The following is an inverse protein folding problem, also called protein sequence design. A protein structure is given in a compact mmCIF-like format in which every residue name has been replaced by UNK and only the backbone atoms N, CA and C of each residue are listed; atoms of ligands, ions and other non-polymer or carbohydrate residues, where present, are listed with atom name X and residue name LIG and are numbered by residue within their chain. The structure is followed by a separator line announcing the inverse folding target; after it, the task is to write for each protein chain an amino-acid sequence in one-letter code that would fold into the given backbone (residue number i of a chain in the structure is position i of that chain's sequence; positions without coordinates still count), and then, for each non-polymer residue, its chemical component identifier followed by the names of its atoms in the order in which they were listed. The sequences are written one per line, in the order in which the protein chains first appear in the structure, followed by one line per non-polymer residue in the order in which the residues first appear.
data_IF_102156735979
#
_entry.id   IF_102156735979
#
_cell.length_a   1.000
_cell.length_b   1.000
_cell.length_c   1.000
_cell.angle_alpha   90.00
_cell.angle_beta   90.00
_cell.angle_gamma   90.00
#
_symmetry.space_group_name_H-M   'P 1'
#
loop_
_entity.id
_entity.type
_entity.pdbx_description
1 polymer ?
#
# COMPACT_ATOMS: atom_id res chain seq x y z
N UNK A 1 16.83 -19.93 4.11
CA UNK A 1 16.42 -18.50 3.64
C UNK A 1 14.90 -17.81 3.30
N UNK A 2 13.97 -18.79 3.93
CA UNK A 2 12.34 -18.21 3.79
C UNK A 2 12.17 -17.43 5.20
N UNK A 3 13.23 -18.41 6.30
CA UNK A 3 12.95 -16.90 7.74
C UNK A 3 13.13 -15.72 7.28
N UNK A 4 14.20 -14.94 7.41
CA UNK A 4 14.56 -13.50 7.62
C UNK A 4 13.88 -12.66 6.24
N UNK A 5 13.13 -13.43 5.37
CA UNK A 5 12.05 -12.53 4.40
C UNK A 5 11.21 -12.03 5.32
N UNK A 6 10.52 -13.00 6.13
CA UNK A 6 9.26 -12.43 7.42
C UNK A 6 10.30 -11.65 8.48
N UNK A 7 11.05 -11.54 8.62
CA UNK A 7 11.44 -10.86 9.93
C UNK A 7 12.18 -9.49 9.24
N UNK A 8 12.92 -9.45 8.25
CA UNK A 8 12.79 -8.50 7.65
C UNK A 8 11.68 -7.00 7.15
N UNK A 9 10.40 -8.00 6.98
CA UNK A 9 8.84 -7.02 6.49
C UNK A 9 8.32 -6.54 7.56
N UNK A 10 8.82 -7.16 9.34
CA UNK A 10 8.39 -6.31 10.40
C UNK A 10 8.97 -4.76 10.65
N UNK A 11 10.36 -4.75 10.30
CA UNK A 11 10.33 -3.08 10.19
C UNK A 11 9.20 -2.59 9.16
N UNK A 12 8.84 -2.59 8.43
CA UNK A 12 8.14 -1.67 7.35
C UNK A 12 6.29 -2.29 8.34
N UNK A 13 6.34 -2.03 9.39
CA UNK A 13 4.82 -1.61 10.07
C UNK A 13 4.81 -0.49 10.59
N UNK A 14 3.75 -0.26 10.57
CA UNK A 14 2.98 1.21 11.27
C UNK A 14 3.44 1.33 12.70
N UNK A 15 3.70 0.13 13.87
CA UNK A 15 3.89 0.29 15.28
C UNK A 15 5.24 0.93 15.04
N UNK A 16 6.39 0.38 14.38
CA UNK A 16 7.56 0.46 14.01
C UNK A 16 7.94 1.87 13.72
N UNK A 17 7.15 2.62 12.54
CA UNK A 17 7.32 4.27 12.27
C UNK A 17 6.98 4.81 13.35
N UNK A 18 5.67 4.42 14.45
CA UNK A 18 5.33 5.45 14.94
C UNK A 18 6.30 5.08 16.43
N UNK A 19 7.17 4.34 17.14
CA UNK A 19 8.02 4.19 17.82
C UNK A 19 9.04 5.17 17.17
N UNK A 20 9.64 5.13 15.97
CA UNK A 20 10.67 6.09 16.09
C UNK A 20 10.39 7.29 15.37
N UNK A 21 9.21 8.13 15.36
CA UNK A 21 8.32 9.30 14.93
C UNK A 21 8.35 9.87 16.51
N UNK A 22 8.65 8.80 17.75
CA UNK A 22 7.97 9.27 19.21
C UNK A 22 9.76 9.29 19.48
N UNK A 23 10.73 8.82 18.98
CA UNK A 23 11.87 8.78 19.79
C UNK A 23 12.32 7.59 20.62
N UNK A 24 11.18 6.60 20.26
CA UNK A 24 11.55 5.64 21.08
C UNK A 24 12.91 4.45 20.82
N UNK A 25 13.47 3.79 21.46
CA UNK A 25 14.50 3.07 21.30
C UNK A 25 13.69 1.59 20.03
N UNK A 26 14.27 1.64 19.36
CA UNK A 26 14.24 0.45 18.57
C UNK A 26 15.36 -0.84 18.99
N UNK A 27 15.88 -0.79 19.16
CA UNK A 27 17.13 -2.06 19.54
C UNK A 27 16.68 -3.46 19.41
N UNK A 28 15.54 -3.42 20.79
CA UNK A 28 15.17 -4.48 20.93
C UNK A 28 14.61 -5.21 19.40
N UNK A 29 14.41 -5.03 18.99
CA UNK A 29 14.46 -5.08 16.84
C UNK A 29 15.36 -5.79 16.49
N UNK A 30 16.27 -5.49 17.04
CA UNK A 30 17.67 -5.64 16.10
C UNK A 30 18.17 -7.11 16.81
N UNK A 31 17.97 -7.02 18.06
CA UNK A 31 18.08 -8.58 18.86
C UNK A 31 18.31 -9.65 17.93
N UNK A 32 16.69 -9.72 17.09
CA UNK A 32 16.27 -10.78 16.02
C UNK A 32 17.12 -10.60 14.85
N UNK A 33 18.17 -9.53 14.87
CA UNK A 33 19.10 -10.12 13.43
C UNK A 33 20.14 -10.96 14.29
N UNK A 34 20.63 -12.11 13.44
CA UNK A 34 21.90 -12.45 13.31
C UNK A 34 22.72 -12.10 12.40
N UNK A 35 24.37 -12.33 12.81
CA UNK A 35 25.38 -12.23 12.18
C UNK A 35 25.36 -12.18 10.77
N UNK A 36 24.16 -13.17 10.31
CA UNK A 36 24.12 -13.20 8.93
C UNK A 36 22.94 -12.78 8.33
N UNK A 37 22.41 -11.91 8.87
CA UNK A 37 21.58 -10.95 8.46
C UNK A 37 22.13 -9.83 8.17
N UNK A 38 23.28 -9.01 9.07
CA UNK A 38 23.95 -8.51 8.54
C UNK A 38 24.96 -7.91 7.77
N UNK A 39 25.70 -9.21 8.11
CA UNK A 39 25.94 -9.64 6.82
C UNK A 39 25.57 -9.88 5.11
N UNK A 40 24.75 -10.13 4.92
CA UNK A 40 23.67 -10.00 3.88
C UNK A 40 23.68 -8.76 3.44
N UNK A 41 23.00 -8.19 4.22
CA UNK A 41 22.57 -6.29 4.09
C UNK A 41 23.59 -5.47 3.61
N UNK A 42 25.00 -6.04 4.31
CA UNK A 42 26.17 -4.66 4.18
C UNK A 42 27.45 -5.54 3.68
N UNK A 43 27.58 -6.87 3.28
CA UNK A 43 28.63 -7.43 2.96
C UNK A 43 29.13 -6.67 1.58
N UNK A 44 28.58 -5.49 1.13
CA UNK A 44 29.73 -4.37 0.21
C UNK A 44 30.16 -3.62 0.59
N UNK A 45 30.32 -3.23 2.24
CA UNK A 45 30.84 -2.11 2.55
C UNK A 45 32.02 -2.48 3.31
N UNK A 46 33.33 -2.07 2.51
CA UNK A 46 34.72 -2.17 3.21
C UNK A 46 34.97 -2.26 4.86
N UNK A 47 35.53 -3.00 5.10
CA UNK A 47 35.99 -3.36 6.76
C UNK A 47 36.31 -1.99 7.20
N UNK A 48 35.28 -1.32 8.15
CA UNK A 48 35.30 -0.32 9.25
C UNK A 48 34.14 -0.57 10.09
N UNK A 49 34.13 -0.60 11.25
CA UNK A 49 32.72 -0.20 12.25
C UNK A 49 32.28 0.89 12.19
N UNK A 50 31.67 0.92 10.81
CA UNK A 50 30.82 2.13 10.59
C UNK A 50 29.84 2.33 11.62
N UNK A 51 28.97 3.09 12.12
CA UNK A 51 27.76 3.34 12.82
C UNK A 51 26.83 3.48 11.83
N UNK A 52 25.53 2.39 11.42
CA UNK A 52 24.83 2.03 10.11
C UNK A 52 23.72 3.59 10.63
N UNK A 53 23.48 4.38 9.83
CA UNK A 53 22.60 5.23 9.82
C UNK A 53 21.11 4.35 9.64
N UNK A 54 20.21 4.73 10.49
CA UNK A 54 18.64 4.40 10.24
C UNK A 54 18.19 4.52 8.64
N UNK A 55 19.30 5.25 8.12
CA UNK A 55 18.49 5.91 6.62
C UNK A 55 18.98 4.43 5.70
N UNK A 56 20.09 3.95 6.00
CA UNK A 56 20.73 2.99 5.14
C UNK A 56 20.48 1.65 5.58
N UNK A 57 20.40 1.33 6.94
CA UNK A 57 19.57 -0.26 7.44
C UNK A 57 18.10 0.08 6.72
N UNK A 58 17.43 0.99 6.75
CA UNK A 58 15.59 0.93 6.13
C UNK A 58 16.14 0.88 4.50
N UNK A 59 17.05 1.58 3.81
CA UNK A 59 16.92 1.46 2.67
C UNK A 59 17.60 0.21 2.14
N UNK A 60 18.66 -0.58 2.79
CA UNK A 60 18.95 -1.78 2.67
C UNK A 60 17.88 -2.79 2.40
N UNK A 61 17.22 -2.94 3.39
CA UNK A 61 16.22 -3.81 3.69
C UNK A 61 14.97 -3.39 2.83
N UNK A 62 14.42 -2.19 2.86
CA UNK A 62 14.00 -2.27 1.34
C UNK A 62 14.22 -3.02 0.04
N UNK A 63 14.99 -2.93 -0.41
CA UNK A 63 15.55 -3.33 -1.46
C UNK A 63 15.48 -4.90 -1.37
N UNK A 64 16.34 -5.03 -0.10
CA UNK A 64 16.20 -6.84 -0.05
C UNK A 64 14.87 -7.49 -0.61
N UNK A 65 13.94 -6.23 0.12
CA UNK A 65 12.36 -6.86 0.16
C UNK A 65 11.94 -6.85 -1.40
N UNK A 66 12.50 -5.61 -1.85
CA UNK A 66 11.54 -5.53 -3.30
C UNK A 66 12.25 -6.20 -4.06
N UNK A 67 13.68 -6.65 -4.07
CA UNK A 67 13.78 -7.98 -5.26
C UNK A 67 13.55 -9.16 -4.26
N UNK A 68 13.85 -9.73 -3.02
CA UNK A 68 13.29 -11.13 -2.90
C UNK A 68 11.84 -11.31 -2.56
N UNK A 69 11.65 -10.32 -1.50
CA UNK A 69 9.79 -10.52 -0.63
C UNK A 69 9.17 -9.72 -1.29
N UNK A 70 8.63 -9.42 -1.98
CA UNK A 70 7.33 -8.16 -2.32
C UNK A 70 6.12 -8.64 -1.64
N UNK A 71 6.32 -7.61 -0.58
CA UNK A 71 5.31 -7.96 0.77
C UNK A 71 4.33 -6.79 0.25
N UNK A 72 3.32 -6.49 0.62
CA UNK A 72 2.14 -5.23 0.44
C UNK A 72 2.61 -3.98 0.82
N UNK A 73 3.87 -3.68 1.77
CA UNK A 73 4.53 -2.39 1.63
C UNK A 73 5.00 -2.13 0.28
N UNK A 74 5.59 -3.09 -0.23
CA UNK A 74 6.63 -2.99 -1.06
C UNK A 74 5.46 -2.36 -2.52
N UNK A 75 4.59 -2.68 -2.84
CA UNK A 75 3.10 -2.81 -3.68
C UNK A 75 3.11 -1.47 -3.08
N UNK A 76 2.93 -0.88 -2.17
CA UNK A 76 1.80 0.31 -1.68
C UNK A 76 3.08 1.25 -2.01
N UNK A 77 4.43 1.63 -1.39
CA UNK A 77 5.16 2.53 -1.85
C UNK A 77 5.34 2.22 -2.97
N UNK A 78 5.32 1.34 -3.95
CA UNK A 78 5.82 1.55 -5.73
C UNK A 78 4.52 2.03 -6.08
N UNK A 79 3.37 1.78 -5.91
CA UNK A 79 1.92 2.34 -5.97
C UNK A 79 1.90 4.13 -6.06
N UNK A 80 2.01 4.01 -4.60
CA UNK A 80 1.79 6.13 -4.35
C UNK A 80 3.21 6.27 -5.04
N UNK A 81 4.34 6.32 -5.06
CA UNK A 81 5.37 6.40 -5.94
C UNK A 81 5.02 6.72 -7.37
N UNK A 82 4.57 5.53 -7.96
CA UNK A 82 4.20 5.72 -9.05
C UNK A 82 2.80 6.59 -10.01
N UNK A 83 1.77 6.67 -9.29
CA UNK A 83 0.66 7.59 -9.23
C UNK A 83 0.75 9.15 -9.36
N UNK A 84 0.80 9.16 -7.47
CA UNK A 84 1.41 10.37 -6.63
C UNK A 84 2.58 11.61 -7.64
N UNK A 85 4.01 10.76 -7.56
CA UNK A 85 5.47 11.29 -7.89
C UNK A 85 5.50 11.05 -9.39
N UNK A 86 4.97 9.85 -10.18
CA UNK A 86 5.25 9.48 -11.17
C UNK A 86 4.33 10.54 -12.28
N UNK A 87 3.08 10.00 -12.34
CA UNK A 87 1.64 10.24 -13.05
C UNK A 87 0.85 11.94 -12.73
N UNK A 88 1.02 11.72 -11.66
CA UNK A 88 0.18 13.52 -11.20
C UNK A 88 1.31 14.05 -10.09
N UNK A 89 0.98 15.76 -9.92
CA UNK A 89 1.69 15.88 -8.47
C UNK A 89 1.52 15.91 -7.58
N UNK A 90 1.89 16.25 -6.36
CA UNK A 90 1.33 16.26 -4.78
C UNK A 90 0.46 17.38 -4.49
N UNK A 91 1.01 18.44 -5.61
CA UNK A 91 -0.03 19.75 -5.41
C UNK A 91 -1.66 19.47 -6.14
N UNK A 92 -1.63 18.61 -7.26
CA UNK A 92 -2.59 18.01 -7.48
C UNK A 92 -3.82 16.86 -7.26
N UNK A 93 -2.88 15.89 -6.56
CA UNK A 93 -3.72 14.61 -5.70
C UNK A 93 -3.25 14.70 -4.51
N UNK A 94 -4.16 13.90 -3.67
CA UNK A 94 -3.68 13.49 -2.46
C UNK A 94 -4.25 11.83 -1.71
N UNK A 95 -3.30 11.26 -1.04
CA UNK A 95 -3.71 9.73 -1.19
C UNK A 95 -3.91 9.74 0.30
N UNK A 96 -4.35 8.17 0.65
CA UNK A 96 -4.49 8.10 1.99
C UNK A 96 -4.29 6.35 2.13
N UNK A 97 -3.06 5.97 2.86
CA UNK A 97 -3.21 4.83 2.80
C UNK A 97 -3.62 3.86 4.28
N UNK A 98 -4.05 2.60 4.25
CA UNK A 98 -5.31 2.10 4.65
C UNK A 98 -6.34 3.09 5.23
N UNK A 99 -7.31 3.27 4.24
CA UNK A 99 -8.64 4.05 5.03
C UNK A 99 -9.55 3.07 4.83
N UNK A 100 -10.38 3.17 6.34
CA UNK A 100 -11.40 2.35 6.84
C UNK A 100 -12.55 3.14 6.11
N UNK A 101 -13.36 2.09 5.40
CA UNK A 101 -14.69 1.91 4.86
C UNK A 101 -15.65 1.15 4.87
N UNK A 102 -16.53 1.15 5.58
CA UNK A 102 -17.49 0.31 6.41
C UNK A 102 -16.95 -0.82 7.27
N UNK A 103 -16.47 -1.95 6.38
CA UNK A 103 -16.56 -3.42 7.35
C UNK A 103 -14.85 -3.38 6.45
N UNK A 104 -14.30 -2.90 5.71
CA UNK A 104 -13.02 -3.34 4.50
C UNK A 104 -12.36 -2.04 5.17
N UNK A 105 -11.17 -2.24 4.74
CA UNK A 105 -9.94 -0.94 4.83
C UNK A 105 -9.71 -1.08 3.40
N UNK A 106 -8.98 -0.09 2.43
CA UNK A 106 -8.59 0.18 1.40
C UNK A 106 -6.80 0.52 1.42
N UNK A 107 -6.33 -0.86 1.06
CA UNK A 107 -4.73 -0.47 0.83
C UNK A 107 -4.19 1.09 0.69
N UNK A 108 -4.49 1.06 -0.86
CA UNK A 108 -4.78 3.01 -0.67
C UNK A 108 -5.53 3.88 -1.76
N UNK A 109 -6.05 4.79 -1.15
CA UNK A 109 -6.82 5.40 -1.69
C UNK A 109 -6.27 6.58 -2.54
N UNK A 110 -6.76 7.19 -3.60
CA UNK A 110 -6.40 8.70 -4.58
C UNK A 110 -7.44 9.01 -4.89
N UNK A 111 -6.96 10.21 -4.60
CA UNK A 111 -8.19 11.47 -5.02
C UNK A 111 -6.78 12.61 -5.91
N UNK A 112 -7.71 12.78 -7.21
CA UNK A 112 -6.66 13.43 -8.58
C UNK A 112 -8.19 14.27 -9.22
N UNK A 113 -8.95 14.63 -8.79
CA UNK A 113 -10.23 15.29 -9.46
C UNK A 113 -10.99 13.84 -9.83
N UNK A 114 -10.48 12.96 -9.12
CA UNK A 114 -11.47 11.41 -9.19
C UNK A 114 -11.06 10.58 -7.86
N UNK A 115 -12.41 9.95 -7.11
CA UNK A 115 -11.31 8.62 -6.32
C UNK A 115 -11.24 7.48 -6.41
N UNK A 116 -10.29 6.73 -6.55
CA UNK A 116 -9.74 5.70 -7.05
C UNK A 116 -8.99 4.83 -5.87
N UNK A 117 -9.83 3.81 -5.39
CA UNK A 117 -9.28 2.85 -4.35
C UNK A 117 -8.26 1.42 -4.86
N UNK A 118 -7.20 1.44 -4.56
CA UNK A 118 -6.48 0.51 -5.05
C UNK A 118 -6.14 -0.37 -3.46
N UNK A 119 -6.39 -1.80 -3.99
CA UNK A 119 -6.70 -3.20 -3.54
C UNK A 119 -5.31 -4.08 -3.55
N UNK A 120 -4.67 -4.18 -2.90
CA UNK A 120 -3.41 -5.27 -3.23
C UNK A 120 -3.84 -6.11 -3.13
N UNK A 121 -3.11 -7.44 -3.88
CA UNK A 121 -3.06 -8.18 -3.91
C UNK A 121 -1.73 -9.21 -4.21
N UNK A 122 -1.04 -9.47 -2.86
CA UNK A 122 0.50 -10.15 -3.32
C UNK A 122 0.21 -11.82 -3.28
N UNK A 123 1.43 -12.30 -3.99
CA UNK A 123 1.72 -13.99 -4.38
C UNK A 123 0.94 -14.52 -3.31
N UNK A 124 0.95 -13.87 -1.64
CA UNK A 124 0.71 -14.66 -0.73
C UNK A 124 -0.71 -14.50 -0.50
N UNK A 125 -1.60 -13.79 -0.95
CA UNK A 125 -3.18 -13.39 -0.44
C UNK A 125 -4.25 -14.36 -1.07
N UNK A 126 -5.26 -14.13 -0.53
CA UNK A 126 -6.23 -15.51 -1.68
C UNK A 126 -7.74 -14.26 -1.81
N UNK A 127 -8.07 -14.56 -2.67
CA UNK A 127 -9.00 -13.67 -3.17
C UNK A 127 -10.51 -13.54 -2.63
N UNK A 128 -10.70 -14.49 -1.74
CA UNK A 128 -11.81 -14.64 -0.84
C UNK A 128 -12.52 -12.96 -0.38
N UNK A 129 -11.51 -12.48 0.25
CA UNK A 129 -11.89 -11.26 1.18
C UNK A 129 -12.57 -10.29 -0.74
N UNK A 130 -12.38 -10.09 -1.34
CA UNK A 130 -12.12 -9.52 -2.59
C UNK A 130 -13.74 -9.19 -2.71
N UNK A 131 -14.72 -10.32 -2.41
CA UNK A 131 -16.13 -10.59 -2.90
C UNK A 131 -16.89 -9.49 -1.94
N UNK A 132 -16.49 -9.53 -0.85
CA UNK A 132 -17.26 -8.45 0.45
C UNK A 132 -16.44 -7.18 0.54
N UNK A 133 -14.76 -6.75 0.31
CA UNK A 133 -14.03 -5.45 -0.03
C UNK A 133 -14.54 -5.23 -0.75
N UNK A 134 -14.63 -5.45 -2.64
CA UNK A 134 -15.22 -4.31 -3.40
C UNK A 134 -16.65 -3.84 -3.37
N UNK A 135 -17.72 -4.56 -3.04
CA UNK A 135 -19.33 -3.64 -2.64
C UNK A 135 -18.93 -2.69 -1.47
N UNK A 136 -17.93 -2.79 -0.72
CA UNK A 136 -17.86 -1.56 0.41
C UNK A 136 -17.49 -0.62 -0.68
N UNK A 137 -16.05 -1.14 -1.32
CA UNK A 137 -15.06 0.10 -1.76
C UNK A 137 -16.07 1.20 -3.21
N UNK A 138 -16.62 0.30 -3.66
CA UNK A 138 -17.51 0.78 -4.74
C UNK A 138 -18.99 1.56 -4.69
N UNK A 139 -19.26 1.58 -3.06
CA UNK A 139 -20.12 2.39 -2.37
C UNK A 139 -19.55 3.73 -2.26
N UNK A 140 -18.36 4.08 -2.15
CA UNK A 140 -17.30 5.11 -1.93
C UNK A 140 -16.21 5.79 -3.29
N UNK A 141 -16.14 5.05 -3.52
CA UNK A 141 -15.36 5.67 -4.83
C UNK A 141 -15.58 5.29 -6.31
N UNK A 142 -15.05 6.50 -7.05
CA UNK A 142 -15.13 6.59 -8.71
C UNK A 142 -14.65 4.87 -9.23
N UNK A 143 -13.46 4.68 -8.90
CA UNK A 143 -13.08 3.73 -9.70
C UNK A 143 -12.09 2.49 -8.19
N UNK A 144 -12.24 1.20 -9.04
CA UNK A 144 -11.92 0.40 -7.77
C UNK A 144 -10.13 -0.98 -8.88
N UNK A 145 -9.38 -0.41 -8.20
CA UNK A 145 -8.48 -1.94 -9.48
C UNK A 145 -8.26 -2.68 -8.02
N UNK A 146 -8.02 -3.87 -8.27
CA UNK A 146 -6.84 -4.83 -7.49
C UNK A 146 -5.64 -4.98 -8.42
N UNK A 147 -4.47 -4.48 -7.67
CA UNK A 147 -3.16 -4.28 -7.64
C UNK A 147 -2.34 -5.98 -7.85
N UNK A 148 -2.14 -6.68 -8.41
CA UNK A 148 -1.37 -7.75 -8.07
C UNK A 148 0.27 -8.43 -9.04
N UNK A 149 0.87 -8.87 -9.01
CA UNK A 149 1.65 -9.38 -10.18
C UNK A 149 1.13 -9.92 -11.19
N UNK A 150 2.02 -9.82 -12.27
CA UNK A 150 1.68 -10.22 -13.47
C UNK A 150 0.73 -11.70 -13.89
N UNK A 151 1.83 -12.48 -13.04
CA UNK A 151 1.40 -14.08 -12.62
C UNK A 151 -0.30 -14.19 -12.38
N UNK A 152 -0.31 -13.49 -11.33
CA UNK A 152 -1.86 -13.64 -10.60
C UNK A 152 -3.35 -12.87 -11.79
N UNK A 153 -2.55 -12.02 -12.99
CA UNK A 153 -3.35 -11.19 -13.19
C UNK A 153 -4.81 -11.74 -13.70
N UNK A 154 -4.62 -13.03 -14.86
CA UNK A 154 -5.77 -14.00 -15.45
C UNK A 154 -6.62 -14.31 -13.72
N UNK A 155 -6.31 -14.73 -12.57
CA UNK A 155 -7.16 -15.07 -11.57
C UNK A 155 -8.13 -13.97 -10.95
N UNK A 156 -7.75 -12.63 -10.63
CA UNK A 156 -7.78 -11.57 -10.81
C UNK A 156 -9.24 -11.34 -11.78
N UNK A 157 -8.78 -10.81 -12.83
CA UNK A 157 -9.81 -11.17 -13.51
C UNK A 157 -11.19 -11.90 -14.22
N UNK A 158 -10.58 -12.84 -13.48
CA UNK A 158 -11.79 -14.30 -13.93
C UNK A 158 -12.55 -14.27 -12.27
N UNK A 159 -12.65 -13.59 -11.56
CA UNK A 159 -13.69 -13.04 -10.51
C UNK A 159 -14.63 -12.11 -11.10
N UNK A 160 -14.52 -11.93 -12.30
CA UNK A 160 -15.51 -10.88 -12.99
C UNK A 160 -16.33 -9.88 -12.30
N UNK A 161 -15.50 -9.19 -11.08
CA UNK A 161 -16.31 -8.23 -9.96
C UNK A 161 -17.11 -7.23 -11.00
N UNK A 162 -17.87 -7.01 -10.52
CA UNK A 162 -18.66 -5.67 -11.68
C UNK A 162 -17.39 -4.36 -11.15
N UNK A 163 -17.51 -3.34 -12.59
CA UNK A 163 -16.53 -2.20 -12.45
C UNK A 163 -14.99 -2.39 -11.72
N UNK A 164 -14.51 -3.57 -10.97
CA UNK A 164 -13.18 -3.37 -10.73
C UNK A 164 -12.81 -4.07 -12.06
N UNK A 165 -11.75 -2.85 -11.74
CA UNK A 165 -9.79 -2.82 -12.73
C UNK A 165 -8.65 -3.76 -12.06
N UNK A 166 -8.44 -4.52 -13.14
CA UNK A 166 -7.37 -5.26 -12.60
C UNK A 166 -6.08 -4.62 -12.97
N UNK A 167 -4.81 -3.83 -12.13
CA UNK A 167 -3.74 -3.56 -12.26
C UNK A 167 -2.41 -4.62 -12.39
N UNK A 168 -1.14 -4.52 -13.24
CA UNK A 168 -0.08 -5.49 -12.60
C UNK A 168 1.28 -4.43 -11.80
N UNK A 169 1.32 -5.06 -10.84
CA UNK A 169 2.97 -4.13 -10.90
C UNK A 169 4.49 -5.38 -11.20
N UNK A 170 5.17 -4.89 -12.06
CA UNK A 170 5.85 -5.83 -12.38
C UNK A 170 7.07 -6.03 -11.83
N UNK A 171 8.12 -6.83 -11.33
CA UNK A 171 9.62 -6.78 -10.91
C UNK A 171 10.94 -5.44 -10.87
N UNK A 172 9.78 -4.79 -12.17
CA UNK A 172 10.77 -3.12 -12.74
C UNK A 172 9.92 -2.35 -11.82
N UNK A 173 8.94 -2.66 -10.85
CA UNK A 173 8.03 -1.82 -10.60
C UNK A 173 7.32 -0.50 -11.85
N UNK A 174 7.12 -1.23 -12.97
CA UNK A 174 5.86 -0.67 -13.96
C UNK A 174 4.90 -1.09 -13.59
N UNK A 175 3.75 -0.04 -13.12
CA UNK A 175 2.15 -0.62 -13.12
C UNK A 175 2.10 -0.34 -14.36
N UNK A 176 1.06 -1.13 -14.68
CA UNK A 176 0.34 -1.54 -15.97
C UNK A 176 -1.25 -1.83 -15.74
N UNK A 177 -2.11 -1.26 -16.54
CA UNK A 177 -3.90 -1.95 -16.58
C UNK A 177 -3.74 -3.40 -17.36
N UNK A 178 -4.37 -4.09 -16.84
CA UNK A 178 -4.52 -4.97 -17.19
C UNK A 178 -6.14 -5.47 -17.93
N UNK A 179 -7.19 -4.75 -16.98
CA UNK A 179 -8.30 -4.28 -16.96
C UNK A 179 -9.08 -3.10 -16.35
N UNK A 180 -9.52 -2.59 -17.33
CA UNK A 180 -9.55 -1.16 -16.96
C UNK A 180 -10.98 -1.10 -16.33
N UNK A 181 -11.17 -0.48 -14.64
CA UNK A 181 -12.31 -0.02 -13.94
C UNK A 181 -13.34 0.99 -14.43
N UNK A 182 -14.05 0.36 -14.67
CA UNK A 182 -15.66 1.23 -15.06
C UNK A 182 -15.86 2.49 -13.60
N UNK A 183 -16.13 3.79 -14.38
CA UNK A 183 -16.66 4.98 -13.72
C UNK A 183 -17.54 4.14 -13.12
N UNK A 184 -18.03 4.67 -11.85
CA UNK A 184 -18.62 3.82 -10.41
C UNK A 184 -20.07 5.17 -10.00
N UNK A 185 -19.56 6.32 -10.71
CA UNK A 185 -19.77 8.21 -10.21
C UNK A 185 -21.36 7.92 -9.73
N UNK A 186 -21.90 7.63 -10.75
CA UNK A 186 -23.65 7.08 -10.50
C UNK A 186 -24.01 6.17 -9.45
N UNK A 187 -23.07 5.30 -9.10
CA UNK A 187 -23.35 4.30 -8.05
C UNK A 187 -22.72 4.46 -6.78
N UNK A 188 -22.26 6.01 -6.75
CA UNK A 188 -21.77 6.11 -4.78
C UNK A 188 -22.81 6.45 -3.89
N UNK A 189 -22.72 6.13 -2.61
CA UNK A 189 -23.91 6.17 -1.96
C UNK A 189 -23.17 7.08 -1.06
N UNK A 190 -23.98 7.95 -0.73
CA UNK A 190 -23.66 9.51 -0.12
C UNK A 190 -23.61 9.34 1.54
N UNK A 191 -24.55 8.40 2.58
CA UNK A 191 -23.83 8.09 3.63
C UNK A 191 -22.93 7.56 3.90
N UNK A 192 -22.59 6.33 2.76
CA UNK A 192 -21.22 5.75 2.55
C UNK A 192 -20.00 6.30 2.82
N UNK A 193 -20.11 7.74 1.76
CA UNK A 193 -19.15 8.63 1.81
C UNK A 193 -19.19 9.67 2.73
N UNK A 194 -19.46 9.96 3.61
CA UNK A 194 -20.27 10.80 4.80
C UNK A 194 -19.35 9.83 5.95
N UNK A 195 -20.06 9.20 5.95
CA UNK A 195 -19.46 7.95 7.05
C UNK A 195 -17.24 7.86 6.98
N UNK A 196 -16.94 8.04 5.82
CA UNK A 196 -15.66 8.12 5.59
C UNK A 196 -15.09 9.63 5.91
N UNK A 197 -16.07 10.76 6.70
CA UNK A 197 -15.19 12.18 6.58
C UNK A 197 -14.61 11.68 8.20
N UNK A 198 -13.65 12.40 7.93
CA UNK A 198 -13.54 12.93 9.93
C UNK A 198 -14.56 13.75 10.13
N UNK A 199 -14.76 13.85 11.34
CA UNK A 199 -15.51 14.85 12.60
C UNK A 199 -15.46 16.03 11.88
N UNK A 200 -13.99 16.63 11.71
CA UNK A 200 -13.63 18.10 11.51
C UNK A 200 -14.36 18.49 10.19
N UNK A 201 -14.09 17.20 8.85
CA UNK A 201 -14.32 17.48 7.61
C UNK A 201 -15.53 17.37 7.39
N UNK A 202 -16.53 16.59 8.11
CA UNK A 202 -17.76 16.61 7.89
C UNK A 202 -18.10 18.28 8.61
N UNK A 203 -18.15 18.68 9.94
CA UNK A 203 -18.69 19.61 10.41
C UNK A 203 -18.33 21.15 9.36
N UNK A 204 -17.01 21.15 8.58
CA UNK A 204 -16.89 22.36 8.10
C UNK A 204 -17.95 22.53 6.97
N UNK A 205 -18.23 20.71 6.48
CA UNK A 205 -19.37 20.85 5.14
C UNK A 205 -20.77 21.42 5.62
N UNK A 206 -21.02 21.06 7.01
CA UNK A 206 -22.05 21.18 7.84
C UNK A 206 -22.17 22.84 7.68
N UNK A 207 -21.69 23.59 7.92
CA UNK A 207 -21.05 25.08 8.46
C UNK A 207 -20.76 25.91 6.41
N UNK A 208 -20.62 24.89 6.19
CA UNK A 208 -21.08 25.61 4.59
C UNK A 208 -22.00 25.65 3.79
N UNK A 209 -23.23 25.23 4.49
CA UNK A 209 -24.44 25.38 3.77
C UNK A 209 -25.57 25.52 4.77
N UNK A 210 -25.20 26.23 5.98
CA UNK A 210 -25.90 26.67 7.00
C UNK A 210 -25.56 28.03 7.37
#
# INVERSE_FOLDING_TARGET
MSHNKKEYAKFFRRPIFSSLAKGKDISDLFGSFDSYCYETLFSNNDNNEHEISLRDLFTSLYDFLRLNYRNEYVYKTALVNKIIFGKHSPKTSSSSIELPIKNSIVDVAVFNGTSTAYEIKTEYDSPKRLITQAPDYLDVFDKVYIVTHPEYASKYCALNLPRVGVMVLNKKDQLSVIKEADSNIEYIKSDSLFSVLRKEEFLAIIEDYT
#
